data_IF_847373412579
#
_entry.id   IF_847373412579
#
_cell.length_a   1.000
_cell.length_b   1.000
_cell.length_c   1.000
_cell.angle_alpha   90.00
_cell.angle_beta   90.00
_cell.angle_gamma   90.00
#
_symmetry.space_group_name_H-M   'P 1'
#
loop_
_entity.id
_entity.type
_entity.pdbx_description
1 polymer ?
#
# COMPACT_ATOMS: atom_id res chain seq x y z
N UNK A 1 2.52 17.88 79.93
CA UNK A 1 2.72 16.23 80.08
C UNK A 1 3.56 15.86 78.66
N UNK A 2 4.40 16.18 78.82
CA UNK A 2 5.38 15.72 77.91
C UNK A 2 6.29 13.97 77.52
N UNK A 3 5.46 13.50 76.67
CA UNK A 3 5.72 12.43 76.54
C UNK A 3 7.16 12.01 75.54
N UNK A 4 8.37 11.69 75.82
CA UNK A 4 9.31 11.38 75.37
C UNK A 4 9.30 9.98 74.26
N UNK A 5 9.88 10.28 73.09
CA UNK A 5 10.07 9.22 72.15
C UNK A 5 11.71 8.96 72.06
N UNK A 6 12.01 7.56 72.77
CA UNK A 6 13.46 6.96 72.11
C UNK A 6 13.47 7.03 70.80
N UNK A 7 14.32 7.31 69.80
CA UNK A 7 14.88 6.66 68.85
C UNK A 7 16.00 5.51 69.48
N UNK A 8 15.77 4.48 68.37
CA UNK A 8 16.87 3.42 68.64
C UNK A 8 17.22 3.57 67.02
N UNK A 9 18.48 3.83 66.84
CA UNK A 9 19.48 3.28 65.87
C UNK A 9 19.95 2.00 65.46
N UNK A 10 19.73 1.27 64.57
CA UNK A 10 19.78 0.45 64.30
C UNK A 10 21.26 0.25 63.59
N UNK A 11 22.58 -0.35 63.85
CA UNK A 11 23.82 -0.04 63.39
C UNK A 11 23.77 -1.42 62.42
N UNK A 12 23.56 -1.26 60.62
CA UNK A 12 23.68 -2.12 60.01
C UNK A 12 25.22 -2.63 59.51
N UNK A 13 25.80 -3.71 59.84
CA UNK A 13 27.55 -3.96 60.05
C UNK A 13 27.08 -4.53 58.60
N UNK A 14 27.38 -3.83 57.56
CA UNK A 14 27.81 -4.58 56.41
C UNK A 14 28.95 -6.23 55.76
N UNK A 15 28.81 -6.98 56.35
CA UNK A 15 29.71 -8.19 55.89
C UNK A 15 29.84 -7.62 54.49
N UNK A 16 30.95 -7.79 53.91
CA UNK A 16 31.52 -7.53 52.08
C UNK A 16 31.67 -9.48 51.78
N UNK A 17 30.61 -9.57 51.07
CA UNK A 17 30.97 -11.03 50.81
C UNK A 17 31.95 -10.88 48.95
N UNK A 18 32.70 -10.70 48.62
CA UNK A 18 33.19 -11.00 47.50
C UNK A 18 32.84 -12.51 46.99
N UNK A 19 31.90 -12.35 45.94
CA UNK A 19 32.06 -13.16 44.86
C UNK A 19 32.29 -13.29 43.73
N UNK A 20 33.38 -13.64 43.44
CA UNK A 20 33.93 -13.36 41.51
C UNK A 20 33.34 -14.41 41.12
N UNK A 21 32.97 -13.99 40.42
CA UNK A 21 31.78 -14.33 39.11
C UNK A 21 32.89 -14.76 37.98
N UNK A 22 32.49 -16.10 38.00
CA UNK A 22 33.53 -16.97 37.23
C UNK A 22 33.37 -16.84 35.60
N UNK A 23 32.48 -15.79 35.13
CA UNK A 23 31.97 -16.05 33.55
C UNK A 23 33.54 -14.87 32.58
N UNK A 24 34.45 -15.56 32.59
CA UNK A 24 35.08 -15.13 31.45
C UNK A 24 34.52 -15.14 30.22
N UNK A 25 33.65 -13.93 30.08
CA UNK A 25 33.55 -13.83 28.29
C UNK A 25 35.07 -13.59 27.61
N UNK A 26 35.05 -14.83 26.66
CA UNK A 26 35.77 -15.06 25.56
C UNK A 26 35.23 -14.31 24.94
N UNK A 27 35.78 -13.41 23.92
CA UNK A 27 35.71 -12.94 23.05
C UNK A 27 35.75 -13.21 21.58
N UNK A 28 34.81 -14.03 20.93
CA UNK A 28 34.77 -14.63 19.96
C UNK A 28 35.83 -13.94 18.99
N UNK A 29 36.69 -14.54 17.90
CA UNK A 29 37.25 -13.33 16.54
C UNK A 29 36.47 -13.24 15.92
N UNK A 30 36.22 -11.55 15.87
CA UNK A 30 35.35 -10.71 15.25
C UNK A 30 35.77 -11.34 13.28
N UNK A 31 35.09 -11.84 12.19
CA UNK A 31 35.36 -12.11 11.41
C UNK A 31 36.02 -11.02 10.24
N UNK A 32 36.31 -11.06 10.03
CA UNK A 32 37.51 -10.24 8.86
C UNK A 32 36.18 -10.26 7.90
N UNK A 33 35.88 -8.94 7.34
CA UNK A 33 35.28 -8.58 6.43
C UNK A 33 35.95 -8.82 4.84
N UNK A 34 35.03 -10.50 4.60
CA UNK A 34 35.07 -11.05 3.12
C UNK A 34 34.64 -10.37 2.29
N UNK A 35 35.33 -9.80 1.23
CA UNK A 35 35.11 -9.12 -0.06
C UNK A 35 33.85 -9.15 -0.43
N UNK A 36 32.78 -8.53 -0.40
CA UNK A 36 31.32 -8.59 -0.56
C UNK A 36 31.93 -8.53 -2.62
N UNK A 37 31.44 -9.61 -2.96
CA UNK A 37 31.17 -9.76 -4.63
C UNK A 37 30.43 -8.72 -4.86
N UNK A 38 30.25 -7.93 -5.76
CA UNK A 38 29.56 -6.76 -6.48
C UNK A 38 28.59 -7.59 -7.09
N UNK A 39 27.36 -7.84 -6.71
CA UNK A 39 26.35 -8.30 -7.25
C UNK A 39 26.13 -7.49 -8.45
N UNK A 40 26.29 -7.29 -9.62
CA UNK A 40 25.53 -6.68 -10.51
C UNK A 40 24.34 -6.59 -10.32
N UNK A 41 23.21 -5.67 -9.90
CA UNK A 41 21.97 -6.26 -9.89
C UNK A 41 21.36 -5.97 -11.25
N UNK A 42 21.10 -6.20 -12.12
CA UNK A 42 20.42 -6.48 -13.48
C UNK A 42 19.35 -5.21 -13.23
N UNK A 43 19.00 -4.35 -13.81
CA UNK A 43 18.25 -3.70 -13.10
C UNK A 43 17.39 -4.42 -14.22
N UNK A 44 16.13 -4.73 -13.34
CA UNK A 44 15.08 -5.40 -14.04
C UNK A 44 14.28 -4.48 -14.07
N UNK A 45 14.18 -3.88 -15.07
CA UNK A 45 13.39 -3.30 -16.12
C UNK A 45 11.61 -3.93 -15.34
N UNK A 46 10.77 -2.93 -14.95
CA UNK A 46 9.29 -3.04 -14.80
C UNK A 46 8.59 -4.03 -15.88
N UNK A 47 8.05 -5.02 -15.65
CA UNK A 47 7.99 -6.09 -16.54
C UNK A 47 6.70 -4.91 -17.41
N UNK A 48 6.62 -5.11 -18.73
CA UNK A 48 6.07 -4.28 -19.50
C UNK A 48 4.40 -4.59 -19.35
N UNK A 49 3.55 -3.93 -19.36
CA UNK A 49 2.48 -3.99 -19.55
C UNK A 49 1.70 -5.01 -19.93
N UNK A 50 1.48 -6.01 -19.52
CA UNK A 50 0.25 -7.39 -20.44
C UNK A 50 -0.49 -6.65 -20.60
N UNK A 51 -0.66 -7.33 -22.73
CA UNK A 51 -1.59 -6.72 -23.36
C UNK A 51 -3.26 -7.41 -22.81
N UNK A 52 -3.95 -6.75 -22.52
CA UNK A 52 -5.21 -7.12 -21.96
C UNK A 52 -6.06 -7.74 -22.93
N UNK A 53 -5.91 -8.74 -22.92
CA UNK A 53 -6.74 -9.90 -23.52
C UNK A 53 -8.14 -9.56 -23.38
N UNK A 54 -8.99 -10.37 -24.49
CA UNK A 54 -10.47 -9.88 -24.07
C UNK A 54 -11.05 -10.53 -22.65
N UNK A 55 -10.51 -11.62 -22.68
CA UNK A 55 -10.70 -12.37 -21.55
C UNK A 55 -10.41 -11.73 -20.18
N UNK A 56 -9.61 -11.43 -20.06
CA UNK A 56 -9.28 -10.34 -18.95
C UNK A 56 -10.48 -8.96 -18.87
N UNK A 57 -10.39 -8.27 -19.59
CA UNK A 57 -11.90 -7.41 -19.72
C UNK A 57 -13.52 -8.06 -19.76
N UNK A 58 -13.89 -9.24 -20.07
CA UNK A 58 -14.44 -9.38 -19.69
C UNK A 58 -14.92 -10.28 -18.13
N UNK A 59 -13.97 -10.97 -17.93
CA UNK A 59 -13.90 -11.08 -16.24
C UNK A 59 -13.96 -9.95 -15.45
N UNK A 60 -13.28 -8.80 -15.46
CA UNK A 60 -12.94 -7.69 -15.40
C UNK A 60 -14.95 -6.76 -15.45
N UNK A 61 -15.16 -7.40 -15.99
CA UNK A 61 -16.71 -6.66 -16.52
C UNK A 61 -17.66 -5.37 -15.92
N UNK A 62 -16.73 -4.47 -16.34
CA UNK A 62 -17.36 -3.26 -16.00
C UNK A 62 -17.13 -2.74 -14.09
N UNK A 63 -15.61 -2.62 -14.30
CA UNK A 63 -15.24 -1.70 -12.96
C UNK A 63 -15.99 -0.72 -12.47
N UNK A 64 -16.44 -0.81 -11.28
CA UNK A 64 -17.40 0.23 -10.61
C UNK A 64 -16.57 1.50 -10.66
N UNK A 65 -16.88 3.10 -10.89
CA UNK A 65 -15.40 3.70 -10.91
C UNK A 65 -15.60 3.98 -9.51
N UNK A 66 -14.28 4.49 -9.21
CA UNK A 66 -13.92 4.44 -7.84
C UNK A 66 -14.20 5.53 -6.68
N UNK A 67 -14.82 6.64 -7.40
CA UNK A 67 -14.60 8.37 -7.26
C UNK A 67 -16.05 8.72 -7.40
N UNK A 68 -17.27 8.60 -6.59
CA UNK A 68 -18.25 9.14 -7.14
C UNK A 68 -18.00 10.76 -7.02
N UNK A 69 -19.51 11.17 -8.08
CA UNK A 69 -19.61 12.69 -8.35
C UNK A 69 -18.05 12.72 -9.64
N UNK A 70 -17.44 12.04 -9.46
CA UNK A 70 -16.54 12.64 -10.44
C UNK A 70 -16.64 12.07 -12.17
N UNK A 71 -16.90 12.97 -12.96
CA UNK A 71 -17.51 12.54 -14.55
C UNK A 71 -16.48 11.76 -15.47
N UNK A 72 -16.75 10.44 -15.03
CA UNK A 72 -16.01 9.37 -15.39
C UNK A 72 -15.29 10.03 -17.66
N UNK A 73 -16.31 10.54 -18.01
CA UNK A 73 -15.94 10.91 -19.41
C UNK A 73 -14.53 11.60 -19.39
N UNK A 74 -14.54 12.35 -18.41
CA UNK A 74 -13.42 13.58 -18.60
C UNK A 74 -12.08 12.58 -18.14
N UNK A 75 -12.67 11.69 -17.84
CA UNK A 75 -10.65 10.83 -17.09
C UNK A 75 -9.84 10.90 -18.03
N UNK A 76 -8.24 11.43 -17.71
CA UNK A 76 -7.15 10.98 -18.52
C UNK A 76 -6.97 9.67 -18.48
N UNK A 77 -6.11 9.71 -19.83
CA UNK A 77 -5.38 8.41 -19.79
C UNK A 77 -4.09 8.50 -19.68
N UNK A 78 -3.84 8.65 -18.28
CA UNK A 78 -2.33 8.79 -17.80
C UNK A 78 -1.63 7.11 -17.56
N UNK A 79 -1.64 6.13 -17.95
CA UNK A 79 -1.34 5.12 -17.51
C UNK A 79 0.29 4.76 -17.96
N UNK A 80 0.49 5.65 -19.37
CA UNK A 80 1.79 5.21 -20.06
C UNK A 80 2.53 6.50 -19.65
N UNK A 81 1.85 7.58 -18.75
CA UNK A 81 2.73 8.78 -18.39
C UNK A 81 3.90 8.62 -17.94
N UNK A 82 4.98 9.24 -18.12
CA UNK A 82 6.06 9.81 -17.73
C UNK A 82 6.51 9.74 -16.32
N UNK A 83 7.08 9.05 -15.13
CA UNK A 83 7.44 9.25 -13.80
C UNK A 83 8.69 9.43 -13.44
N UNK A 84 9.24 9.87 -12.61
CA UNK A 84 10.64 9.80 -11.71
C UNK A 84 11.38 10.78 -12.86
N UNK A 85 11.53 11.56 -13.84
CA UNK A 85 12.07 11.74 -14.60
C UNK A 85 12.41 11.33 -16.18
N UNK A 86 10.93 10.33 -16.32
CA UNK A 86 11.19 9.17 -17.24
C UNK A 86 11.92 8.16 -17.62
N UNK A 87 12.58 7.64 -16.06
CA UNK A 87 12.77 6.68 -15.90
C UNK A 87 11.18 5.20 -15.37
N UNK A 88 10.51 5.99 -15.25
CA UNK A 88 9.16 4.77 -14.55
C UNK A 88 7.87 5.24 -15.50
N UNK A 89 7.00 4.25 -15.82
CA UNK A 89 5.83 4.68 -16.27
C UNK A 89 4.90 4.66 -15.19
N UNK A 90 3.56 5.33 -15.00
CA UNK A 90 2.63 5.69 -13.76
C UNK A 90 1.88 4.16 -14.12
N UNK A 91 1.73 3.43 -14.96
CA UNK A 91 1.07 2.39 -14.73
C UNK A 91 -0.34 2.19 -13.63
N UNK A 92 -0.66 3.45 -13.47
CA UNK A 92 -2.27 3.82 -13.33
C UNK A 92 -2.73 5.01 -14.09
N UNK A 93 -3.91 5.16 -13.56
CA UNK A 93 -4.59 6.64 -13.45
C UNK A 93 -4.57 7.37 -12.43
N UNK A 94 -4.39 8.73 -12.19
CA UNK A 94 -4.58 9.07 -11.43
C UNK A 94 -6.20 10.20 -11.47
N UNK A 95 -7.21 10.11 -10.95
CA UNK A 95 -8.65 10.48 -10.51
C UNK A 95 -8.82 11.75 -9.42
N UNK A 96 -8.76 13.03 -9.88
CA UNK A 96 -9.10 13.79 -9.49
C UNK A 96 -9.96 14.30 -8.91
N UNK A 97 -10.18 14.81 -7.51
CA UNK A 97 -11.37 15.02 -6.73
C UNK A 97 -10.58 15.71 -5.75
N UNK A 98 -11.78 16.15 -4.81
CA UNK A 98 -11.21 17.08 -3.48
C UNK A 98 -11.13 16.27 -2.73
N UNK A 99 -10.05 16.36 -1.69
CA UNK A 99 -10.09 15.64 -0.52
C UNK A 99 -11.12 15.44 0.37
N UNK A 100 -11.11 13.87 0.92
CA UNK A 100 -12.23 13.74 1.49
C UNK A 100 -13.44 12.73 0.48
N UNK A 101 -12.99 13.34 -1.16
CA UNK A 101 -14.17 12.35 -1.38
C UNK A 101 -14.31 10.78 -1.04
N UNK A 102 -14.94 10.30 -0.73
CA UNK A 102 -15.01 8.90 -0.52
C UNK A 102 -14.26 7.93 -2.04
N UNK A 103 -13.83 6.40 -1.45
CA UNK A 103 -13.08 6.12 -2.78
C UNK A 103 -14.08 4.64 -2.42
N UNK A 104 -14.61 4.19 -3.30
CA UNK A 104 -15.30 2.88 -3.36
C UNK A 104 -14.15 1.73 -3.69
N UNK A 105 -14.93 0.14 -3.30
CA UNK A 105 -14.24 -0.86 -3.80
C UNK A 105 -14.99 -1.00 -5.77
N UNK A 106 -14.17 -0.94 -6.52
CA UNK A 106 -14.61 -1.37 -7.51
C UNK A 106 -14.94 -2.54 -7.94
N UNK A 107 -14.90 -3.59 -7.00
CA UNK A 107 -15.75 -5.16 -7.06
C UNK A 107 -15.53 -5.66 -5.89
N UNK A 108 -16.28 -6.86 -5.84
CA UNK A 108 -16.31 -7.23 -4.69
C UNK A 108 -14.99 -8.58 -4.91
N UNK A 109 -14.79 -8.96 -3.43
CA UNK A 109 -13.58 -9.30 -3.21
C UNK A 109 -12.82 -9.24 -1.28
N UNK A 110 -11.93 -8.86 -1.30
CA UNK A 110 -11.42 -8.80 -0.32
C UNK A 110 -10.20 -7.82 -0.06
N UNK A 111 -10.00 -7.77 1.21
CA UNK A 111 -8.62 -6.32 1.38
C UNK A 111 -7.63 -6.92 1.55
N UNK A 112 -6.41 -6.81 0.69
CA UNK A 112 -5.39 -8.54 1.21
C UNK A 112 -4.25 -7.00 1.81
N UNK A 113 -4.18 -5.91 2.10
CA UNK A 113 -3.21 -5.44 2.94
C UNK A 113 -3.37 -3.83 2.94
N UNK A 114 -3.64 -2.90 4.48
CA UNK A 114 -3.19 -1.76 4.83
C UNK A 114 -1.96 -1.33 4.69
N UNK A 115 -1.64 -0.63 3.67
CA UNK A 115 -0.20 0.22 4.44
C UNK A 115 -0.28 1.78 3.99
N UNK A 116 0.98 2.16 4.65
CA UNK A 116 1.45 3.51 4.63
C UNK A 116 3.00 3.51 4.39
N UNK A 117 3.17 4.40 3.21
CA UNK A 117 4.74 4.19 2.54
C UNK A 117 5.03 5.59 2.19
N UNK A 118 6.18 6.25 1.92
CA UNK A 118 6.74 7.31 1.54
C UNK A 118 6.30 7.70 -0.29
N UNK A 119 5.64 7.10 -1.00
CA UNK A 119 5.39 6.33 -2.03
C UNK A 119 3.91 6.97 -1.97
N UNK A 120 3.12 6.13 -1.96
CA UNK A 120 1.95 5.77 -2.16
C UNK A 120 0.92 6.65 -1.04
N UNK A 121 1.71 6.86 0.11
CA UNK A 121 1.18 7.56 1.48
C UNK A 121 0.43 6.20 1.99
N UNK A 122 -0.90 6.62 2.76
CA UNK A 122 -2.28 5.64 2.80
C UNK A 122 -2.48 4.92 1.60
N UNK A 123 -2.29 3.30 1.65
CA UNK A 123 -3.00 2.58 0.78
C UNK A 123 -3.62 1.15 1.13
N UNK A 124 -4.26 1.01 -0.15
CA UNK A 124 -5.40 -0.34 0.09
C UNK A 124 -4.63 -1.25 -0.89
N UNK A 125 -4.19 -2.50 -0.73
CA UNK A 125 -4.74 -3.08 -1.62
C UNK A 125 -5.73 -4.54 -1.55
N UNK A 126 -6.82 -4.35 -2.75
CA UNK A 126 -7.51 -5.65 -2.92
C UNK A 126 -7.75 -6.44 -3.77
N UNK A 127 -8.06 -7.44 -3.73
CA UNK A 127 -8.49 -8.63 -5.08
C UNK A 127 -9.76 -8.98 -5.35
N UNK A 128 -9.95 -8.88 -6.56
CA UNK A 128 -11.73 -10.06 -6.88
C UNK A 128 -12.09 -11.08 -6.02
N UNK A 129 -12.94 -11.67 -5.86
CA UNK A 129 -13.28 -13.09 -5.38
C UNK A 129 -12.30 -14.10 -5.96
N UNK A 130 -12.15 -14.38 -7.51
CA UNK A 130 -11.24 -15.25 -7.62
C UNK A 130 -9.39 -15.48 -7.72
N UNK A 131 -9.15 -14.11 -7.03
CA UNK A 131 -8.00 -13.36 -6.94
C UNK A 131 -7.06 -13.65 -7.84
N UNK A 132 -7.53 -13.19 -8.79
CA UNK A 132 -6.88 -12.77 -10.43
C UNK A 132 -6.63 -11.92 -10.72
N UNK A 133 -6.91 -10.82 -9.55
CA UNK A 133 -6.51 -9.29 -9.90
C UNK A 133 -6.39 -8.76 -8.99
N UNK A 134 -5.73 -7.85 -9.02
CA UNK A 134 -5.20 -6.45 -7.71
C UNK A 134 -5.84 -5.55 -7.82
N UNK A 135 -5.98 -5.07 -7.33
CA UNK A 135 -6.55 -2.75 -6.94
C UNK A 135 -5.63 -2.23 -5.97
N UNK A 136 -5.20 -1.43 -6.31
CA UNK A 136 -4.48 -0.98 -5.78
C UNK A 136 -4.86 0.61 -5.80
N UNK A 137 -5.44 0.89 -4.35
CA UNK A 137 -5.53 2.43 -4.37
C UNK A 137 -4.66 2.88 -3.28
N UNK A 138 -4.29 4.52 -3.83
CA UNK A 138 -3.07 5.29 -3.38
C UNK A 138 -3.71 6.63 -2.97
N UNK A 139 -2.75 7.17 -1.80
CA UNK A 139 -2.52 9.06 -1.31
C UNK A 139 -4.10 9.26 -0.85
N UNK A 140 -4.44 8.08 -0.01
CA UNK A 140 -5.48 8.12 0.63
C UNK A 140 -5.38 9.01 1.85
N UNK A 141 -6.62 9.91 1.66
CA UNK A 141 -6.06 10.66 3.14
C UNK A 141 -6.54 10.23 4.75
N UNK A 142 -7.06 8.95 4.90
CA UNK A 142 -7.74 8.17 6.02
C UNK A 142 -8.30 6.87 4.89
N UNK A 143 -8.00 5.90 5.89
CA UNK A 143 -9.09 4.75 6.04
C UNK A 143 -10.90 4.91 6.46
N UNK A 144 -11.86 4.10 5.43
CA UNK A 144 -12.98 3.87 6.42
C UNK A 144 -12.55 3.18 7.43
N UNK A 145 -13.44 3.47 8.58
CA UNK A 145 -13.89 3.27 9.82
C UNK A 145 -13.70 1.41 9.81
N UNK A 146 -13.45 0.75 10.23
CA UNK A 146 -13.45 -0.51 11.04
C UNK A 146 -12.83 -1.80 8.99
N UNK A 147 -11.74 -0.99 8.52
CA UNK A 147 -11.10 -1.42 7.17
C UNK A 147 -9.88 -2.68 8.04
N UNK A 148 -9.97 -3.58 8.03
CA UNK A 148 -8.60 -4.82 7.82
C UNK A 148 -8.66 -5.58 7.09
N UNK A 149 -6.75 -5.94 6.78
CA UNK A 149 -6.47 -6.63 5.90
C UNK A 149 -7.81 -7.97 6.20
N UNK A 150 -7.74 -8.57 5.07
CA UNK A 150 -8.80 -9.98 5.16
C UNK A 150 -10.31 -9.44 4.93
N UNK A 151 -10.79 -8.10 5.26
CA UNK A 151 -11.99 -8.16 4.98
C UNK A 151 -12.55 -8.50 4.17
N UNK A 152 -13.72 -9.01 3.97
CA UNK A 152 -14.54 -9.28 2.55
C UNK A 152 -15.19 -7.80 2.19
N UNK A 153 -15.26 -7.43 0.42
CA UNK A 153 -15.72 -6.15 0.01
C UNK A 153 -16.58 -6.22 -0.78
N UNK A 154 -17.81 -5.62 -0.62
CA UNK A 154 -18.73 -5.63 -1.54
C UNK A 154 -18.64 -4.75 -2.66
N UNK A 155 -18.84 -4.80 -4.31
CA UNK A 155 -18.58 -3.66 -4.99
C UNK A 155 -19.39 -2.42 -4.54
N UNK A 156 -18.87 -1.19 -4.50
CA UNK A 156 -19.62 0.09 -3.51
C UNK A 156 -19.06 0.51 -2.42
N UNK A 157 -19.02 -0.91 -2.00
CA UNK A 157 -18.31 -0.73 0.01
C UNK A 157 -17.18 0.88 0.19
N UNK A 158 -17.23 1.52 0.86
CA UNK A 158 -16.53 2.59 1.05
C UNK A 158 -15.20 2.51 1.85
N UNK A 159 -13.87 2.13 1.36
CA UNK A 159 -12.78 2.20 1.39
C UNK A 159 -11.65 2.80 2.31
N UNK A 160 -12.15 4.53 1.50
CA UNK A 160 -11.46 5.05 2.78
C UNK A 160 -11.68 6.54 2.03
N UNK A 161 -10.57 7.56 1.95
CA UNK A 161 -11.35 9.26 1.54
C UNK A 161 -9.93 9.40 0.64
N UNK A 162 -10.51 10.37 -0.52
CA UNK A 162 -9.53 11.01 -1.74
C UNK A 162 -8.37 11.61 -0.77
N UNK A 163 -7.09 11.76 -0.91
CA UNK A 163 -6.48 12.56 0.10
C UNK A 163 -5.22 12.75 -1.02
N UNK A 164 -3.83 13.30 0.19
CA UNK A 164 -2.91 14.07 -0.66
C UNK A 164 -1.56 12.76 -0.06
N UNK A 165 -1.60 11.64 0.62
CA UNK A 165 -0.53 11.41 1.48
C UNK A 165 0.31 10.71 0.74
N UNK A 166 1.66 10.40 1.02
CA UNK A 166 2.85 10.09 0.19
C UNK A 166 3.65 11.12 -0.38
N UNK A 167 3.77 10.46 -1.29
CA UNK A 167 4.56 11.73 -2.73
C UNK A 167 3.76 12.51 -3.08
N UNK A 168 2.12 12.74 -3.38
CA UNK A 168 1.18 13.26 -4.03
C UNK A 168 1.57 14.82 -3.42
N UNK A 169 1.16 15.84 -5.28
CA UNK A 169 1.04 16.97 -4.17
C UNK A 169 0.29 17.48 -3.78
N UNK A 170 0.52 18.49 -2.75
CA UNK A 170 -0.36 18.72 -1.74
C UNK A 170 -1.67 19.30 -1.93
N UNK A 171 -1.59 20.64 -2.87
CA UNK A 171 -2.47 21.32 -4.08
C UNK A 171 -3.48 20.37 -4.39
N UNK A 172 -2.99 19.16 -5.17
CA UNK A 172 -4.00 18.17 -6.11
C UNK A 172 -4.10 16.71 -5.73
N UNK A 173 -5.03 16.89 -4.73
CA UNK A 173 -5.84 16.05 -4.04
C UNK A 173 -6.48 15.06 -5.25
N UNK A 174 -5.96 13.62 -5.47
CA UNK A 174 -6.32 12.49 -6.49
C UNK A 174 -6.71 11.12 -5.78
N UNK A 175 -7.23 10.20 -6.42
CA UNK A 175 -7.08 8.59 -6.32
C UNK A 175 -6.16 7.99 -7.19
N UNK A 176 -5.15 7.66 -7.00
CA UNK A 176 -4.43 6.75 -7.77
C UNK A 176 -4.45 5.55 -7.68
N UNK A 177 -4.99 5.09 -8.73
CA UNK A 177 -5.71 3.80 -8.70
C UNK A 177 -5.26 2.99 -9.62
N UNK A 178 -4.37 1.81 -9.64
CA UNK A 178 -4.07 0.85 -10.15
C UNK A 178 -4.57 -0.33 -10.38
N UNK A 179 -4.44 -0.93 -11.41
CA UNK A 179 -4.86 -2.84 -11.68
C UNK A 179 -3.90 -3.56 -12.01
N UNK A 180 -3.60 -4.87 -11.76
CA UNK A 180 -2.85 -5.55 -12.04
C UNK A 180 -3.08 -7.20 -11.81
N UNK A 181 -2.34 -7.94 -12.93
CA UNK A 181 -2.75 -9.61 -12.67
C UNK A 181 -2.07 -9.99 -11.11
N UNK A 182 -2.80 -11.14 -10.18
CA UNK A 182 -2.10 -11.48 -9.43
C UNK A 182 -0.84 -11.91 -9.53
N UNK A 183 0.38 -12.44 -9.30
CA UNK A 183 0.90 -13.14 -9.70
C UNK A 183 1.34 -14.53 -9.08
N UNK A 184 1.39 -15.42 -9.99
CA UNK A 184 1.30 -16.74 -9.57
C UNK A 184 2.45 -17.24 -8.20
N UNK A 185 3.34 -16.44 -7.93
CA UNK A 185 3.58 -16.45 -6.45
C UNK A 185 2.97 -15.40 -5.06
N UNK A 186 2.21 -15.01 -5.75
CA UNK A 186 1.17 -13.87 -4.81
C UNK A 186 1.85 -12.76 -4.33
N UNK A 187 2.84 -12.31 -4.44
CA UNK A 187 3.62 -11.26 -4.03
C UNK A 187 2.68 -9.97 -4.92
N UNK A 188 1.32 -9.72 -3.98
CA UNK A 188 0.59 -8.69 -5.09
C UNK A 188 0.82 -7.40 -5.51
N UNK A 189 2.32 -6.71 -4.72
CA UNK A 189 2.21 -5.47 -4.83
C UNK A 189 3.74 -5.50 -6.62
N UNK A 190 3.75 -6.52 -6.61
CA UNK A 190 4.98 -6.64 -7.98
C UNK A 190 4.26 -7.60 -9.07
N UNK A 191 2.79 -6.99 -9.34
CA UNK A 191 1.58 -7.47 -10.73
C UNK A 191 2.14 -6.81 -12.12
N UNK A 192 1.63 -8.07 -12.80
CA UNK A 192 2.34 -6.91 -14.23
C UNK A 192 0.87 -6.17 -13.93
N UNK A 193 0.89 -4.86 -14.19
CA UNK A 193 0.16 -3.38 -14.69
C UNK A 193 -1.02 -3.78 -15.91
N UNK A 194 -2.41 -3.48 -15.96
CA UNK A 194 -3.58 -3.32 -16.40
C UNK A 194 -3.59 -2.40 -16.56
N UNK A 195 -4.08 -1.60 -17.62
CA UNK A 195 -4.46 0.04 -17.92
C UNK A 195 -5.95 0.06 -17.63
N UNK A 196 -6.21 0.69 -16.06
CA UNK A 196 -7.47 0.93 -15.59
C UNK A 196 -8.97 1.45 -16.98
N UNK A 197 -7.75 2.49 -17.65
CA UNK A 197 -8.84 3.39 -18.39
C UNK A 197 -9.93 3.04 -19.18
N UNK A 198 -9.69 2.01 -20.07
CA UNK A 198 -10.81 1.80 -20.77
C UNK A 198 -11.80 0.77 -20.00
N UNK A 199 -11.15 0.26 -18.99
CA UNK A 199 -12.21 -0.25 -17.49
C UNK A 199 -13.14 0.48 -16.84
N UNK A 200 -13.22 1.87 -16.50
CA UNK A 200 -13.49 2.68 -16.02
C UNK A 200 -14.59 3.52 -16.74
N UNK A 201 -14.24 3.34 -17.82
CA UNK A 201 -15.32 4.73 -18.49
C UNK A 201 -16.95 3.72 -19.02
N UNK A 202 -17.79 4.30 -19.30
CA UNK A 202 -18.82 3.54 -19.64
C UNK A 202 -18.61 2.92 -20.95
N UNK A 203 -18.91 1.65 -20.95
CA UNK A 203 -19.08 1.54 -22.70
C UNK A 203 -20.06 2.10 -23.13
N UNK A 204 -19.82 3.31 -23.28
CA UNK A 204 -20.78 3.79 -24.36
C UNK A 204 -21.51 3.62 -25.65
N UNK A 205 -22.61 3.14 -25.75
CA UNK A 205 -23.17 3.31 -27.03
C UNK A 205 -22.33 3.12 -27.85
N UNK A 206 -22.29 1.86 -28.47
CA UNK A 206 -21.51 1.86 -30.20
C UNK A 206 -22.77 2.64 -30.90
N UNK A 207 -22.23 3.66 -31.21
CA UNK A 207 -22.96 4.80 -32.14
C UNK A 207 -23.70 4.00 -33.19
N UNK A 208 -24.86 3.36 -33.52
CA UNK A 208 -25.64 2.86 -34.41
C UNK A 208 -25.11 3.95 -35.34
N UNK A 209 -24.02 3.11 -36.48
CA UNK A 209 -23.57 3.85 -37.60
C UNK A 209 -25.07 3.41 -38.44
N UNK A 210 -25.80 5.06 -38.90
CA UNK A 210 -26.55 5.10 -40.28
C UNK A 210 -26.06 4.77 -41.32
#
# INVERSE_FOLDING_TARGET
MFQKVWYLSLIFVLAGCSQRSPWRIVAAPVPTPTQQAHVVVSSDAAPAAAPIDDTAVAHLGGLLFPVPGVDSTRLDDSFDAPRDGGTRRHNAIDIMARRGTPILAVQDGRILRLTNNAKGGITIYATDIEEQFVYYYAHLDRYYPNIYSGKPLMRGDTLGYVGTTGNAPKDLPHLHFQVMHMPADKKFWNGPPINPYPLLRPTGTQSAAK
#
